data_IF_558847918174
#
_entry.id   IF_558847918174
#
_cell.length_a   1.000
_cell.length_b   1.000
_cell.length_c   1.000
_cell.angle_alpha   90.00
_cell.angle_beta   90.00
_cell.angle_gamma   90.00
#
_symmetry.space_group_name_H-M   'P 1'
#
loop_
_entity.id
_entity.type
_entity.pdbx_description
1 polymer ?
#
# COMPACT_ATOMS: atom_id res chain seq x y z
N UNK A 1 11.94 5.15 -16.53
CA UNK A 1 12.32 6.33 -15.64
C UNK A 1 13.71 6.08 -15.13
N UNK A 2 14.16 7.35 -15.63
CA UNK A 2 15.82 7.33 -15.10
C UNK A 2 15.65 7.74 -13.67
N UNK A 3 15.95 6.58 -13.04
CA UNK A 3 16.05 6.83 -11.31
C UNK A 3 17.54 7.56 -11.07
N UNK A 4 17.48 8.97 -11.13
CA UNK A 4 18.81 9.59 -10.70
C UNK A 4 19.27 9.67 -9.15
N UNK A 5 18.60 8.87 -8.16
CA UNK A 5 18.99 8.70 -6.48
C UNK A 5 18.29 9.73 -6.19
N UNK A 6 17.25 9.27 -5.50
CA UNK A 6 16.21 9.94 -4.42
C UNK A 6 17.17 9.71 -3.55
N UNK A 7 17.00 11.17 -2.81
CA UNK A 7 17.96 11.42 -1.28
C UNK A 7 17.75 11.38 -0.34
N UNK A 8 16.15 11.92 -0.34
CA UNK A 8 15.50 12.23 0.99
C UNK A 8 13.56 11.88 0.73
N UNK A 9 13.11 11.08 1.38
CA UNK A 9 12.22 10.15 1.09
C UNK A 9 11.23 10.43 2.43
N UNK A 10 9.82 10.23 2.63
CA UNK A 10 8.99 10.16 3.72
C UNK A 10 8.26 8.86 3.61
N UNK A 11 8.35 8.20 5.07
CA UNK A 11 7.05 6.71 4.98
C UNK A 11 5.67 7.64 4.75
N UNK A 12 4.94 6.86 4.49
CA UNK A 12 3.34 6.95 5.47
C UNK A 12 3.28 5.39 5.75
N UNK A 13 3.08 5.80 7.16
CA UNK A 13 2.66 4.21 8.30
C UNK A 13 1.13 4.86 8.27
N UNK A 14 0.46 3.93 8.77
CA UNK A 14 -0.46 3.60 9.28
C UNK A 14 -2.08 3.88 8.32
N UNK A 15 -1.34 4.00 7.22
CA UNK A 15 -2.84 4.86 6.48
C UNK A 15 -3.85 3.49 6.18
N UNK A 16 -3.38 2.94 4.93
CA UNK A 16 -3.14 1.85 4.76
C UNK A 16 -3.16 0.30 4.84
N UNK A 17 -2.02 0.30 6.05
CA UNK A 17 -1.46 -0.25 6.95
C UNK A 17 -2.63 -0.54 7.97
N UNK A 18 -2.81 -1.62 9.11
CA UNK A 18 -3.57 -2.05 9.81
C UNK A 18 -2.97 -2.91 10.94
N UNK A 19 -2.51 -2.75 11.55
CA UNK A 19 -1.81 -3.74 12.67
C UNK A 19 -2.97 -4.03 13.64
N UNK A 20 -4.05 -3.39 13.74
CA UNK A 20 -5.01 -4.40 14.94
C UNK A 20 -5.97 -5.56 14.39
N UNK A 21 -6.03 -5.41 12.99
CA UNK A 21 -6.73 -6.49 12.34
C UNK A 21 -5.94 -7.50 11.84
N UNK A 22 -4.86 -7.30 11.76
CA UNK A 22 -3.68 -8.37 11.64
C UNK A 22 -3.07 -9.62 12.88
N UNK A 23 -3.53 -8.51 14.41
CA UNK A 23 -2.72 -9.12 15.23
C UNK A 23 -3.78 -10.13 15.91
N UNK A 24 -4.73 -9.09 15.78
CA UNK A 24 -6.31 -9.40 17.13
C UNK A 24 -7.09 -9.75 16.83
N UNK A 25 -7.93 -9.81 15.36
CA UNK A 25 -9.10 -10.46 14.87
C UNK A 25 -8.98 -11.79 14.42
N UNK A 26 -9.65 -12.86 14.50
CA UNK A 26 -9.66 -13.86 13.68
C UNK A 26 -9.96 -13.64 12.03
N UNK A 27 -9.34 -14.53 11.38
CA UNK A 27 -9.22 -14.42 9.77
C UNK A 27 -10.08 -13.66 9.00
N UNK A 28 -11.65 -14.13 9.43
CA UNK A 28 -13.09 -13.93 8.42
C UNK A 28 -13.29 -12.89 8.92
N UNK A 29 -12.70 -11.78 10.30
CA UNK A 29 -13.01 -10.56 10.56
C UNK A 29 -12.01 -9.70 9.77
N UNK A 30 -11.15 -10.16 9.67
CA UNK A 30 -9.75 -9.38 8.91
C UNK A 30 -9.94 -8.62 7.36
N UNK A 31 -11.27 -9.32 6.52
CA UNK A 31 -11.67 -9.05 5.75
C UNK A 31 -12.49 -8.38 5.24
N UNK A 32 -12.74 -7.89 7.01
CA UNK A 32 -14.27 -6.80 7.14
C UNK A 32 -14.06 -5.84 7.51
N UNK A 33 -13.99 -4.79 6.59
CA UNK A 33 -13.82 -3.30 6.80
C UNK A 33 -15.10 -3.13 7.66
N UNK A 34 -15.02 -2.05 8.77
CA UNK A 34 -16.05 -1.32 9.45
C UNK A 34 -16.85 0.08 8.35
N UNK A 35 -17.23 1.06 8.92
CA UNK A 35 -17.23 2.29 8.27
C UNK A 35 -16.22 2.95 9.12
N UNK A 36 -16.02 3.24 10.46
CA UNK A 36 -14.42 3.97 10.88
C UNK A 36 -13.09 3.41 10.10
N UNK A 37 -13.00 2.60 9.80
CA UNK A 37 -11.84 1.58 8.41
C UNK A 37 -11.94 2.67 7.00
N UNK A 38 -13.02 2.70 6.77
CA UNK A 38 -12.99 3.70 5.28
C UNK A 38 -12.91 4.88 5.71
N UNK A 39 -13.56 5.65 6.91
CA UNK A 39 -13.17 7.04 7.30
C UNK A 39 -12.23 7.16 7.38
N UNK A 40 -10.90 6.30 7.85
CA UNK A 40 -9.76 6.38 8.03
C UNK A 40 -9.15 6.58 6.39
N UNK A 41 -9.66 5.55 6.23
CA UNK A 41 -8.86 5.20 4.41
C UNK A 41 -8.92 6.62 3.86
N UNK A 42 -10.27 7.10 3.72
CA UNK A 42 -10.52 8.59 3.12
C UNK A 42 -9.97 9.59 3.52
N UNK A 43 -9.87 9.82 4.65
CA UNK A 43 -9.16 10.85 5.17
C UNK A 43 -7.65 11.23 6.07
N UNK A 44 -7.32 10.07 6.47
CA UNK A 44 -5.89 10.23 6.90
C UNK A 44 -4.68 10.85 6.31
N UNK A 45 -4.89 10.59 4.85
CA UNK A 45 -3.77 11.51 4.11
C UNK A 45 -4.50 11.71 2.85
N UNK A 46 -4.18 13.40 2.93
CA UNK A 46 -4.80 14.28 2.63
C UNK A 46 -3.71 15.28 1.13
N UNK A 47 -4.52 15.49 0.09
CA UNK A 47 -3.59 16.08 -0.85
C UNK A 47 -2.62 17.31 0.18
N UNK A 48 -3.41 18.09 0.84
CA UNK A 48 -2.39 18.76 1.41
C UNK A 48 -0.97 18.65 2.29
N UNK A 49 -1.34 17.25 3.01
CA UNK A 49 -0.12 16.85 3.17
C UNK A 49 1.26 15.90 2.39
N UNK A 50 0.45 15.27 1.48
CA UNK A 50 1.46 15.53 0.15
C UNK A 50 2.21 16.95 0.05
N UNK A 51 1.34 18.10 -0.58
CA UNK A 51 2.17 19.44 -0.57
C UNK A 51 3.10 19.29 0.34
N UNK A 52 2.65 19.17 1.16
CA UNK A 52 3.42 19.80 2.65
C UNK A 52 4.44 18.88 3.00
N UNK A 53 5.00 17.55 2.37
CA UNK A 53 5.90 16.52 2.21
C UNK A 53 7.18 17.64 0.97
N UNK A 54 5.90 17.54 -0.29
CA UNK A 54 7.40 18.25 -1.31
C UNK A 54 7.82 19.63 -1.00
N UNK A 55 6.72 20.60 0.14
CA UNK A 55 7.30 21.75 0.61
C UNK A 55 8.82 21.44 1.63
N UNK A 56 8.73 20.39 2.26
CA UNK A 56 10.08 20.10 3.07
C UNK A 56 11.20 19.16 2.34
N UNK A 57 11.14 19.38 0.99
CA UNK A 57 12.08 19.26 0.25
C UNK A 57 12.40 17.47 0.16
N UNK A 58 11.42 17.07 0.41
CA UNK A 58 11.48 15.44 -0.06
C UNK A 58 11.16 15.55 -1.56
N UNK A 59 11.66 14.35 -2.36
CA UNK A 59 11.60 13.88 -3.45
C UNK A 59 10.99 12.50 -3.78
N UNK A 60 10.76 11.72 -3.00
CA UNK A 60 9.69 10.79 -3.03
C UNK A 60 9.44 10.18 -1.43
N UNK A 61 7.90 9.82 -1.87
CA UNK A 61 6.97 9.09 -0.68
C UNK A 61 7.37 7.78 -0.96
N UNK A 62 7.31 6.69 0.27
CA UNK A 62 7.44 5.40 0.10
C UNK A 62 5.51 5.39 0.89
N UNK A 63 4.52 4.69 -0.15
CA UNK A 63 3.49 4.23 0.63
C UNK A 63 3.85 2.74 1.17
N UNK A 64 3.25 2.46 2.01
CA UNK A 64 3.30 1.34 2.85
C UNK A 64 1.49 1.32 2.69
N UNK A 65 1.30 -0.09 2.44
CA UNK A 65 -0.26 -1.18 2.03
C UNK A 65 0.11 -2.67 3.28
N UNK A 66 -0.95 -2.90 3.46
CA UNK A 66 -1.31 -4.15 3.45
C UNK A 66 -1.91 -5.23 2.69
N UNK A 67 -1.63 -6.09 2.22
CA UNK A 67 -2.49 -7.14 0.95
C UNK A 67 -4.04 -7.30 1.01
N UNK A 68 -4.25 -7.42 2.00
CA UNK A 68 -6.08 -7.48 2.70
C UNK A 68 -6.22 -5.74 2.29
N UNK A 69 -5.89 -4.81 2.78
CA UNK A 69 -6.41 -3.51 2.23
C UNK A 69 -6.95 -3.34 0.61
N UNK A 70 -5.79 -3.80 -0.27
CA UNK A 70 -5.51 -3.41 -1.80
C UNK A 70 -6.43 -4.66 -1.87
N UNK A 71 -6.25 -5.67 -1.91
CA UNK A 71 -7.17 -7.09 -2.36
C UNK A 71 -8.36 -7.43 -1.75
N UNK A 72 -9.28 -7.60 -2.61
CA UNK A 72 -10.80 -7.61 -2.03
C UNK A 72 -10.97 -9.41 -2.18
N UNK A 73 -10.54 -10.30 -3.08
CA UNK A 73 -10.60 -11.71 -3.39
C UNK A 73 -9.04 -11.96 -4.30
N UNK A 74 -8.23 -13.06 -3.64
CA UNK A 74 -7.53 -13.71 -5.13
C UNK A 74 -7.16 -13.16 -6.16
N UNK A 75 -6.17 -12.14 -6.52
CA UNK A 75 -5.88 -11.18 -7.57
C UNK A 75 -7.10 -10.54 -8.45
N UNK A 76 -7.54 -9.93 -7.34
CA UNK A 76 -8.86 -9.16 -7.20
C UNK A 76 -8.74 -8.12 -6.21
N UNK A 77 -8.13 -6.70 -7.16
CA UNK A 77 -8.05 -5.35 -6.41
C UNK A 77 -9.23 -4.64 -6.17
N UNK A 78 -9.76 -4.01 -4.35
CA UNK A 78 -10.20 -3.40 -4.09
C UNK A 78 -10.52 -2.20 -4.66
N UNK A 79 -11.66 -1.99 -5.68
CA UNK A 79 -11.62 -0.60 -6.59
C UNK A 79 -11.48 0.56 -5.28
N UNK A 80 -12.16 0.49 -4.43
CA UNK A 80 -12.22 1.75 -3.39
C UNK A 80 -10.97 2.61 -2.94
N UNK A 81 -10.14 1.19 -2.33
CA UNK A 81 -8.86 1.74 -2.06
C UNK A 81 -7.75 1.77 -3.29
N UNK A 82 -7.91 1.19 -4.22
CA UNK A 82 -7.32 1.26 -5.63
C UNK A 82 -7.14 3.15 -6.01
N UNK A 83 -8.47 3.42 -5.97
CA UNK A 83 -8.98 4.96 -6.40
C UNK A 83 -8.18 5.74 -5.20
N UNK A 84 -8.19 5.47 -4.13
CA UNK A 84 -7.59 6.09 -3.35
C UNK A 84 -5.96 6.50 -3.41
N UNK A 85 -4.94 5.12 -3.73
CA UNK A 85 -3.94 4.70 -3.84
C UNK A 85 -3.64 5.61 -5.09
N UNK A 86 -4.21 5.79 -6.45
CA UNK A 86 -4.40 6.55 -7.59
C UNK A 86 -4.80 7.98 -7.35
N UNK A 87 -5.75 8.70 -6.52
CA UNK A 87 -5.77 9.73 -5.99
C UNK A 87 -4.12 10.50 -5.26
N UNK A 88 -3.65 9.54 -4.32
CA UNK A 88 -2.73 9.79 -3.85
C UNK A 88 -1.27 10.02 -4.91
N UNK A 89 -1.13 8.78 -6.08
CA UNK A 89 -0.14 9.45 -6.41
C UNK A 89 -0.81 10.44 -7.79
N UNK A 90 -1.87 10.72 -7.99
CA UNK A 90 -2.38 12.21 -8.89
C UNK A 90 -1.45 13.38 -8.05
N UNK A 91 -1.72 13.10 -6.68
CA UNK A 91 -0.81 14.34 -5.77
C UNK A 91 0.89 14.55 -5.91
N UNK A 92 0.80 13.68 -5.69
CA UNK A 92 2.45 12.86 -5.89
C UNK A 92 3.26 13.44 -7.44
N UNK A 93 2.74 13.44 -8.33
CA UNK A 93 2.54 13.62 -9.74
C UNK A 93 2.45 15.34 -9.56
N UNK A 94 1.66 16.02 -9.27
CA UNK A 94 1.36 17.37 -9.27
C UNK A 94 2.85 18.07 -8.73
N UNK A 95 3.01 17.76 -7.20
CA UNK A 95 4.26 17.83 -6.98
C UNK A 95 5.57 17.79 -6.83
N UNK A 96 5.52 16.93 -7.96
CA UNK A 96 7.13 16.41 -8.75
C UNK A 96 7.29 15.25 -7.09
N UNK A 97 6.59 14.26 -6.70
CA UNK A 97 7.27 13.44 -5.93
C UNK A 97 7.10 11.96 -6.26
N UNK A 98 8.24 11.50 -6.29
CA UNK A 98 8.14 9.75 -6.76
C UNK A 98 6.63 9.20 -5.69
N UNK A 99 6.75 8.24 -5.94
CA UNK A 99 6.01 7.16 -4.87
C UNK A 99 6.71 5.43 -5.19
N UNK A 100 7.24 4.98 -4.48
CA UNK A 100 7.67 3.83 -3.60
C UNK A 100 6.52 3.32 -3.03
N UNK A 101 5.57 2.06 -3.53
CA UNK A 101 4.55 1.16 -3.50
C UNK A 101 5.51 0.41 -2.78
N UNK A 102 5.29 0.19 -1.01
CA UNK A 102 5.49 -1.03 -0.61
C UNK A 102 4.40 -2.01 -0.11
N UNK A 103 4.14 -2.84 -0.53
CA UNK A 103 3.32 -4.14 0.24
C UNK A 103 4.28 -4.66 1.40
N UNK A 104 3.66 -3.91 2.60
CA UNK A 104 4.19 -4.05 4.13
C UNK A 104 3.86 -5.22 4.28
N UNK A 105 2.23 -5.64 4.43
CA UNK A 105 1.87 -7.07 5.10
C UNK A 105 1.05 -7.70 3.72
N UNK A 106 2.01 -9.33 3.64
CA UNK A 106 1.57 -10.36 2.60
C UNK A 106 0.37 -11.07 3.59
N UNK A 107 -0.55 -11.52 2.52
CA UNK A 107 -1.16 -12.57 3.38
C UNK A 107 -0.15 -13.91 3.26
N UNK A 108 0.12 -14.29 4.97
CA UNK A 108 0.94 -15.99 5.12
C UNK A 108 1.87 -14.99 5.39
N UNK A 109 2.25 -13.62 5.29
CA UNK A 109 3.59 -13.10 6.21
C UNK A 109 3.27 -11.93 6.56
N UNK A 110 2.72 -11.87 7.69
CA UNK A 110 1.80 -10.00 8.81
C UNK A 110 3.40 -9.89 9.67
N UNK A 111 4.49 -10.92 9.54
CA UNK A 111 5.95 -10.23 10.03
C UNK A 111 6.26 -9.85 11.52
N UNK A 112 5.34 -8.97 12.04
CA UNK A 112 5.51 -8.28 13.22
C UNK A 112 5.59 -8.99 14.88
N UNK A 113 4.76 -10.07 15.39
CA UNK A 113 4.61 -10.66 16.07
C UNK A 113 4.18 -12.25 15.81
N UNK A 114 5.25 -13.08 16.12
CA UNK A 114 4.78 -14.72 16.32
C UNK A 114 3.85 -15.34 15.49
N UNK A 115 3.88 -14.93 14.28
CA UNK A 115 3.20 -15.87 13.19
C UNK A 115 4.21 -16.41 12.52
N UNK A 116 4.26 -18.16 12.80
CA UNK A 116 4.60 -18.79 11.00
C UNK A 116 4.68 -18.00 9.91
N UNK A 117 5.96 -17.76 8.79
CA UNK A 117 5.90 -16.82 7.83
C UNK A 117 5.47 -18.15 7.09
N UNK A 118 4.33 -18.13 6.80
CA UNK A 118 3.80 -19.60 5.79
C UNK A 118 3.90 -19.28 4.33
N UNK A 119 3.95 -18.15 3.96
CA UNK A 119 4.54 -17.55 2.69
C UNK A 119 5.60 -17.99 1.93
N UNK A 120 7.13 -18.52 2.88
CA UNK A 120 7.56 -19.25 2.39
C UNK A 120 7.85 -20.33 1.87
N UNK A 121 6.66 -21.09 2.64
CA UNK A 121 6.39 -22.45 2.49
C UNK A 121 5.35 -23.19 1.80
N UNK A 122 4.39 -21.90 1.38
CA UNK A 122 3.01 -22.30 0.36
C UNK A 122 2.99 -21.94 -0.59
N UNK A 123 3.08 -22.59 -1.71
CA UNK A 123 3.26 -22.23 -3.20
C UNK A 123 2.12 -21.63 -3.66
N UNK A 124 0.44 -22.22 -2.78
CA UNK A 124 -0.16 -20.96 -3.21
C UNK A 124 -0.36 -19.61 -2.08
N UNK A 125 0.62 -19.36 -1.54
CA UNK A 125 0.44 -18.08 -0.94
C UNK A 125 1.20 -17.19 -2.26
N UNK A 126 2.25 -17.69 -2.47
CA UNK A 126 3.69 -17.31 -3.27
C UNK A 126 2.86 -17.13 -4.60
N UNK A 127 2.33 -17.80 -5.30
CA UNK A 127 1.62 -17.68 -6.74
C UNK A 127 0.57 -16.19 -6.15
N UNK A 128 -0.15 -16.23 -5.13
CA UNK A 128 -1.23 -15.23 -5.09
C UNK A 128 -0.05 -13.68 -4.67
N UNK A 129 0.76 -13.76 -3.83
CA UNK A 129 1.48 -12.78 -3.96
C UNK A 129 2.02 -12.19 -5.40
N UNK A 130 2.80 -13.26 -5.95
CA UNK A 130 3.19 -12.81 -7.55
C UNK A 130 2.06 -12.01 -7.92
N UNK A 131 0.74 -13.02 -8.48
CA UNK A 131 -0.46 -12.25 -8.97
C UNK A 131 -0.90 -10.74 -8.37
N UNK A 132 -1.25 -10.23 -7.02
CA UNK A 132 -0.85 -9.10 -6.51
C UNK A 132 -0.19 -8.14 -7.17
N UNK A 133 1.58 -9.03 -7.26
CA UNK A 133 2.65 -7.27 -7.89
C UNK A 133 2.05 -7.54 -9.39
N UNK A 134 1.76 -8.58 -10.47
CA UNK A 134 1.29 -8.51 -11.64
C UNK A 134 -0.05 -7.47 -11.65
N UNK A 135 -0.96 -7.58 -10.99
CA UNK A 135 -1.85 -6.93 -11.11
C UNK A 135 -1.80 -5.31 -11.06
N UNK A 136 -0.68 -4.99 -9.78
CA UNK A 136 -0.30 -3.84 -9.37
C UNK A 136 0.80 -3.04 -10.38
N UNK A 137 1.39 -4.18 -11.50
CA UNK A 137 2.46 -3.71 -12.53
C UNK A 137 1.48 -3.38 -13.32
N UNK A 138 0.33 -4.18 -14.11
CA UNK A 138 -0.04 -3.63 -14.80
C UNK A 138 -1.32 -2.38 -15.00
N UNK A 139 -1.24 -2.07 -13.90
CA UNK A 139 -2.01 -0.96 -13.64
C UNK A 139 -1.08 0.47 -13.53
N UNK A 140 0.58 0.37 -12.92
CA UNK A 140 1.15 1.45 -12.64
C UNK A 140 2.17 1.40 -13.57
N UNK A 141 2.64 0.26 -14.57
CA UNK A 141 4.09 0.63 -15.40
C UNK A 141 4.38 1.27 -16.19
N UNK A 142 2.82 2.12 -16.37
CA UNK A 142 3.22 3.55 -17.34
C UNK A 142 3.13 4.60 -16.76
N UNK A 143 2.96 4.47 -15.37
CA UNK A 143 2.71 5.62 -14.37
C UNK A 143 4.77 6.25 -14.06
N UNK A 144 5.14 7.08 -14.46
CA UNK A 144 6.23 7.61 -14.23
C UNK A 144 6.50 8.17 -12.81
N UNK A 145 5.30 8.60 -11.95
CA UNK A 145 5.48 8.90 -10.57
C UNK A 145 5.64 7.84 -9.55
N UNK A 146 5.51 6.45 -10.12
CA UNK A 146 5.78 4.91 -9.55
C UNK A 146 7.45 4.79 -9.93
N UNK A 147 8.14 4.75 -8.51
CA UNK A 147 9.55 3.89 -9.15
C UNK A 147 9.59 2.68 -8.36
#
# INVERSE_FOLDING_TARGET
MNWNGHEHGMGIGGWLTNYKRFNVLPEEMRLRFTQGDWEHFDSYITESDVRYIAQLGMDHIRLGFDQIVIEEAPGVLRARTMARIDAFLDWCDRYGLHAVLNLHKAVGNYCDIVSPVQLLDDAALQDRFVALWRALEARYADRPTVA
#
